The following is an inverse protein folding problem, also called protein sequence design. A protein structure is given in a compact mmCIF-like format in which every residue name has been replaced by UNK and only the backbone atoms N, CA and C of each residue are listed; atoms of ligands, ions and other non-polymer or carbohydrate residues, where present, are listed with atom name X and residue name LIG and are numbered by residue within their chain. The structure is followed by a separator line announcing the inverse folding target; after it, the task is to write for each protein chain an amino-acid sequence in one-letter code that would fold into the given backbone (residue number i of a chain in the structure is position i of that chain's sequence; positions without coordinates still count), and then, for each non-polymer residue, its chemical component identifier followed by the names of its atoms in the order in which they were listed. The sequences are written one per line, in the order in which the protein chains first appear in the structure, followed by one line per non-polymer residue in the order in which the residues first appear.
data_IF_491450144084
#
_entry.id   IF_491450144084
#
_cell.length_a   1.000
_cell.length_b   1.000
_cell.length_c   1.000
_cell.angle_alpha   90.00
_cell.angle_beta   90.00
_cell.angle_gamma   90.00
#
_symmetry.space_group_name_H-M   'P 1'
#
loop_
_entity.id
_entity.type
_entity.pdbx_description
1 polymer ?
#
# COMPACT_ATOMS: atom_id res chain seq x y z
N UNK A 1 9.99 15.67 -22.86
CA UNK A 1 8.85 15.57 -23.48
C UNK A 1 7.34 14.67 -22.28
N UNK A 2 7.00 15.36 -21.66
CA UNK A 2 6.03 15.08 -20.89
C UNK A 2 5.41 13.87 -21.40
N UNK A 3 5.09 12.50 -22.24
CA UNK A 3 5.14 11.92 -23.05
C UNK A 3 3.76 10.71 -22.20
N UNK A 4 4.04 10.49 -20.77
CA UNK A 4 2.66 10.05 -20.08
C UNK A 4 1.44 11.33 -20.43
N UNK A 5 1.75 12.33 -19.97
CA UNK A 5 0.32 13.22 -20.22
C UNK A 5 -0.17 13.17 -22.15
N UNK A 6 1.13 13.13 -22.74
CA UNK A 6 -0.02 12.85 -24.11
C UNK A 6 -0.75 11.64 -24.11
N UNK A 7 -0.32 10.56 -23.92
CA UNK A 7 -0.35 9.28 -23.73
C UNK A 7 -1.90 8.97 -22.86
N UNK A 8 -2.00 9.61 -21.89
CA UNK A 8 -2.95 9.58 -20.90
C UNK A 8 -4.33 10.80 -21.38
N UNK A 9 -4.20 11.52 -22.13
CA UNK A 9 -5.07 12.49 -22.67
C UNK A 9 -5.19 11.54 -23.96
N UNK A 10 -4.72 11.28 -24.95
CA UNK A 10 -5.54 10.44 -25.76
C UNK A 10 -5.91 9.32 -25.73
N UNK A 11 -5.26 8.36 -24.39
CA UNK A 11 -6.58 7.33 -24.01
C UNK A 11 -7.91 7.61 -23.62
N UNK A 12 -8.11 9.33 -23.09
CA UNK A 12 -8.82 9.32 -21.82
C UNK A 12 -9.88 10.48 -23.05
N UNK A 13 -9.41 10.78 -24.58
CA UNK A 13 -10.37 11.14 -25.45
C UNK A 13 -11.01 10.36 -26.42
N UNK A 14 -10.56 9.04 -26.63
CA UNK A 14 -10.66 7.69 -27.15
C UNK A 14 -11.70 7.38 -26.40
N UNK A 15 -12.03 7.12 -25.07
CA UNK A 15 -12.45 6.50 -23.87
C UNK A 15 -13.79 7.48 -23.50
N UNK A 16 -13.66 9.07 -23.55
CA UNK A 16 -14.39 9.48 -23.50
C UNK A 16 -15.88 9.09 -23.80
N UNK A 17 -16.67 8.68 -24.66
CA UNK A 17 -17.94 8.26 -24.97
C UNK A 17 -18.25 6.89 -24.25
N UNK A 18 -17.53 5.92 -24.01
CA UNK A 18 -17.90 5.19 -23.23
C UNK A 18 -17.63 5.50 -21.25
N UNK A 19 -16.65 6.08 -20.88
CA UNK A 19 -16.46 6.31 -19.49
C UNK A 19 -17.51 7.91 -19.39
N UNK A 20 -18.17 8.25 -20.11
CA UNK A 20 -19.36 9.06 -19.85
C UNK A 20 -20.92 8.85 -19.91
N UNK A 21 -20.68 7.36 -20.05
CA UNK A 21 -22.19 6.14 -19.94
C UNK A 21 -22.19 5.63 -18.90
N UNK A 22 -20.92 5.60 -17.73
CA UNK A 22 -20.53 4.58 -16.90
C UNK A 22 -21.11 5.21 -15.14
N UNK A 23 -21.60 4.49 -14.33
CA UNK A 23 -21.29 4.96 -12.99
C UNK A 23 -19.89 4.71 -12.39
N UNK A 24 -20.04 5.30 -11.30
CA UNK A 24 -18.13 5.23 -10.90
C UNK A 24 -17.54 3.91 -10.57
N UNK A 25 -18.59 2.38 -10.23
CA UNK A 25 -17.67 1.50 -10.34
C UNK A 25 -17.26 0.91 -11.46
N UNK A 26 -18.49 1.21 -12.63
CA UNK A 26 -17.94 0.88 -14.21
C UNK A 26 -17.24 1.50 -14.66
N UNK A 27 -16.57 2.95 -14.53
CA UNK A 27 -15.44 3.33 -14.70
C UNK A 27 -14.16 2.68 -14.42
N UNK A 28 -14.40 2.55 -13.68
CA UNK A 28 -12.92 2.03 -12.50
C UNK A 28 -12.82 0.18 -13.18
N UNK A 29 -14.08 -0.27 -13.57
CA UNK A 29 -13.65 -1.66 -14.01
C UNK A 29 -13.23 -1.63 -15.48
N UNK A 30 -13.80 -0.43 -16.01
CA UNK A 30 -13.32 -0.41 -17.76
C UNK A 30 -11.81 0.53 -17.92
N UNK A 31 -11.39 1.02 -16.82
CA UNK A 31 -9.88 1.45 -16.81
C UNK A 31 -9.07 0.00 -16.58
N UNK A 32 -9.58 -0.76 -15.34
CA UNK A 32 -8.96 -1.97 -15.53
C UNK A 32 -8.92 -2.98 -16.12
N UNK A 33 -9.82 -3.32 -16.84
CA UNK A 33 -10.07 -4.74 -17.85
C UNK A 33 -10.43 -4.35 -19.42
N UNK A 34 -11.46 -3.23 -19.71
CA UNK A 34 -11.88 -3.14 -21.00
C UNK A 34 -10.75 -2.49 -21.62
N UNK A 35 -10.22 -1.04 -20.57
CA UNK A 35 -9.20 -0.10 -21.58
C UNK A 35 -7.86 -0.95 -22.24
N UNK A 36 -7.68 -1.77 -21.18
CA UNK A 36 -5.86 -2.70 -21.61
C UNK A 36 -6.32 -3.49 -22.84
N UNK A 37 -7.60 -4.29 -22.68
CA UNK A 37 -7.49 -5.26 -23.69
C UNK A 37 -7.90 -3.98 -24.98
N UNK A 38 -8.04 -3.30 -25.25
CA UNK A 38 -8.63 -2.40 -26.49
C UNK A 38 -7.19 -2.03 -27.44
N UNK A 39 -6.22 -1.92 -26.33
CA UNK A 39 -4.76 -1.84 -26.75
C UNK A 39 -3.79 -2.62 -26.76
N UNK A 40 -4.37 -4.01 -26.46
CA UNK A 40 -3.43 -4.94 -26.68
C UNK A 40 -2.84 -5.54 -28.61
N UNK A 41 -3.44 -4.93 -29.15
CA UNK A 41 -2.96 -5.62 -30.59
C UNK A 41 -2.32 -4.36 -31.22
N UNK A 42 -1.06 -4.51 -31.85
CA UNK A 42 0.11 -3.32 -32.49
C UNK A 42 -0.45 -2.45 -33.07
N UNK A 43 -1.60 -2.62 -33.64
CA UNK A 43 -2.38 -1.47 -34.80
C UNK A 43 -3.03 -0.49 -33.88
N UNK A 44 -3.53 -1.30 -32.90
CA UNK A 44 -4.26 -0.01 -32.19
C UNK A 44 -3.69 0.86 -31.29
N UNK A 45 -2.43 0.38 -31.00
CA UNK A 45 -1.38 0.80 -29.84
C UNK A 45 -0.78 1.79 -30.71
N UNK A 46 -0.45 1.64 -32.20
CA UNK A 46 0.26 2.24 -32.94
C UNK A 46 -0.78 3.52 -33.35
N UNK A 47 -1.90 3.32 -33.12
CA UNK A 47 -2.89 4.14 -33.66
C UNK A 47 -2.62 5.58 -32.63
N UNK A 48 -3.02 4.83 -31.23
CA UNK A 48 -2.97 5.51 -30.13
C UNK A 48 -1.98 6.24 -29.49
N UNK A 49 -0.58 5.81 -30.21
CA UNK A 49 0.88 6.32 -30.12
C UNK A 49 0.79 8.11 -30.98
N UNK A 50 0.08 7.39 -32.09
CA UNK A 50 0.17 8.81 -33.00
C UNK A 50 -0.67 9.74 -32.92
N UNK A 51 -2.14 9.48 -31.79
CA UNK A 51 -3.36 10.14 -31.80
C UNK A 51 -2.14 10.99 -30.76
N UNK A 52 -1.73 10.48 -29.89
CA UNK A 52 -0.85 11.04 -28.32
C UNK A 52 0.16 11.88 -28.98
N UNK A 53 1.08 11.90 -30.06
CA UNK A 53 1.58 12.96 -30.94
C UNK A 53 1.21 14.21 -31.39
N UNK A 54 -0.13 13.76 -31.48
CA UNK A 54 -0.69 15.18 -32.82
C UNK A 54 -1.47 16.07 -31.04
N UNK A 55 -1.73 15.65 -29.83
CA UNK A 55 -2.36 16.41 -28.82
C UNK A 55 -1.21 17.44 -28.47
N UNK A 56 -1.21 18.50 -28.79
CA UNK A 56 -0.25 19.63 -28.41
C UNK A 56 -0.93 20.39 -27.31
N UNK A 57 0.10 19.45 -26.29
CA UNK A 57 -0.04 20.22 -24.57
C UNK A 57 1.26 21.17 -24.38
N UNK A 58 0.88 21.90 -24.44
CA UNK A 58 1.31 23.39 -24.69
C UNK A 58 2.26 23.55 -22.56
N UNK A 59 3.61 22.91 -22.84
CA UNK A 59 4.56 23.02 -21.81
C UNK A 59 3.97 24.20 -20.70
N UNK A 60 3.99 25.39 -21.19
CA UNK A 60 3.42 26.94 -20.54
C UNK A 60 2.12 26.30 -19.02
N UNK A 61 1.15 25.65 -19.81
CA UNK A 61 0.18 25.21 -19.15
C UNK A 61 0.51 24.53 -18.36
N UNK A 62 1.51 23.34 -18.54
CA UNK A 62 1.54 22.01 -17.50
C UNK A 62 2.20 22.55 -16.44
N UNK A 63 3.29 24.23 -16.39
CA UNK A 63 4.00 24.45 -15.67
C UNK A 63 2.98 25.49 -14.63
N UNK A 64 2.20 26.32 -15.36
CA UNK A 64 1.11 26.53 -14.65
C UNK A 64 0.19 25.44 -13.79
N UNK A 65 -0.47 24.87 -14.36
CA UNK A 65 -1.03 23.82 -13.22
C UNK A 65 -0.06 22.85 -12.01
N UNK A 66 1.34 22.84 -12.57
CA UNK A 66 2.09 22.81 -11.06
C UNK A 66 2.06 23.38 -10.15
N UNK A 67 2.34 24.78 -10.67
CA UNK A 67 2.07 25.68 -9.83
C UNK A 67 1.13 26.16 -8.70
N UNK A 68 0.18 25.93 -9.72
CA UNK A 68 -1.85 25.95 -9.10
C UNK A 68 -1.50 24.97 -8.04
N UNK A 69 -1.30 23.70 -8.14
CA UNK A 69 -1.51 22.55 -7.39
C UNK A 69 -0.68 22.64 -6.10
N UNK A 70 0.37 22.80 -6.09
CA UNK A 70 1.70 23.89 -5.13
C UNK A 70 0.81 23.87 -4.39
N UNK A 71 0.25 25.81 -4.89
CA UNK A 71 -0.38 26.73 -4.10
C UNK A 71 -1.49 26.06 -3.16
N UNK A 72 -2.39 25.67 -3.76
CA UNK A 72 -3.76 24.45 -3.68
C UNK A 72 -3.68 23.82 -1.99
N UNK A 73 -2.27 23.09 -2.22
CA UNK A 73 -1.62 22.49 -1.27
C UNK A 73 -1.38 22.75 -0.16
N UNK A 74 -0.37 23.52 -0.28
CA UNK A 74 -0.54 24.75 0.64
C UNK A 74 -1.29 25.51 1.55
N UNK A 75 -2.19 25.90 1.34
CA UNK A 75 -3.27 26.44 1.52
C UNK A 75 -4.49 25.72 2.04
N UNK A 76 -4.78 24.51 1.76
CA UNK A 76 -5.11 22.99 2.14
C UNK A 76 -4.48 22.95 3.47
N UNK A 77 -2.96 22.67 3.36
CA UNK A 77 -2.10 22.81 5.12
C UNK A 77 -2.76 23.85 5.95
N UNK A 78 -2.80 24.96 5.35
CA UNK A 78 -2.48 26.06 6.26
C UNK A 78 -3.76 26.33 6.95
N UNK A 79 -4.90 25.79 5.80
CA UNK A 79 -6.40 25.76 6.71
C UNK A 79 -6.73 24.66 7.45
N UNK A 80 -5.29 23.54 7.71
CA UNK A 80 -6.00 22.21 8.55
C UNK A 80 -5.33 23.20 9.67
N UNK A 81 -6.67 22.51 10.56
CA UNK A 81 -6.63 23.39 11.98
C UNK A 81 -5.40 22.26 12.58
N UNK A 82 -4.44 23.01 13.46
CA UNK A 82 -3.21 22.12 14.41
C UNK A 82 -3.79 20.97 15.07
N UNK A 83 -5.04 21.35 15.66
CA UNK A 83 -5.64 20.27 16.71
C UNK A 83 -5.61 18.95 15.83
N UNK A 84 -6.49 19.56 14.90
CA UNK A 84 -7.42 18.14 14.34
C UNK A 84 -5.98 17.33 13.71
N UNK A 85 -5.29 17.89 12.74
CA UNK A 85 -4.05 17.03 12.50
C UNK A 85 -3.28 16.76 13.78
N UNK A 86 -2.64 17.35 15.10
CA UNK A 86 -2.46 16.49 16.32
C UNK A 86 -3.19 15.29 16.94
N UNK A 87 -4.51 15.71 16.43
CA UNK A 87 -5.11 14.43 17.12
C UNK A 87 -5.05 13.50 16.31
N UNK A 88 -5.40 13.31 14.67
CA UNK A 88 -5.04 12.31 13.84
C UNK A 88 -4.11 11.79 14.02
N UNK A 89 -3.13 12.09 14.08
CA UNK A 89 -1.39 11.92 13.97
C UNK A 89 -1.01 10.73 15.45
N UNK A 90 -2.23 11.34 16.49
CA UNK A 90 -1.66 10.30 18.01
C UNK A 90 -2.34 10.00 18.05
N UNK A 91 -3.97 9.80 17.33
CA UNK A 91 -4.59 8.47 17.41
C UNK A 91 -3.97 7.24 16.74
N UNK A 92 -3.20 7.82 15.39
CA UNK A 92 -2.42 6.28 14.62
C UNK A 92 -1.22 6.17 15.46
N UNK A 93 -0.68 6.93 16.08
CA UNK A 93 0.46 6.29 16.83
C UNK A 93 -0.45 5.66 18.23
N UNK A 94 -1.06 6.14 18.81
CA UNK A 94 -2.09 5.21 19.46
C UNK A 94 -2.14 4.13 19.12
N UNK A 95 -2.78 3.51 17.56
CA UNK A 95 -3.35 2.50 17.57
C UNK A 95 -1.86 1.96 16.87
N UNK A 96 -0.60 2.45 16.29
CA UNK A 96 0.61 1.24 16.34
C UNK A 96 1.37 1.09 17.99
N UNK A 97 1.16 1.64 18.58
CA UNK A 97 1.61 1.55 20.25
C UNK A 97 1.04 -0.08 20.38
N UNK A 98 -0.56 0.32 20.48
CA UNK A 98 -1.65 -0.84 21.11
C UNK A 98 -1.12 -2.21 20.63
N UNK A 99 -0.49 -2.13 18.80
CA UNK A 99 -0.65 -3.41 17.95
C UNK A 99 0.93 -3.83 18.76
N UNK A 100 1.63 -2.96 18.69
CA UNK A 100 3.17 -3.64 19.29
C UNK A 100 2.94 -3.78 20.82
N UNK A 101 2.03 -3.41 21.56
CA UNK A 101 1.81 -3.90 23.09
C UNK A 101 1.58 -5.52 23.16
N UNK A 102 0.33 -5.69 22.05
CA UNK A 102 -0.02 -6.88 21.71
C UNK A 102 1.14 -7.88 21.35
N UNK A 103 1.52 -7.39 19.99
CA UNK A 103 2.52 -8.46 19.93
C UNK A 103 4.20 -8.66 20.91
N UNK A 104 4.31 -7.63 21.74
CA UNK A 104 5.20 -7.46 22.77
C UNK A 104 4.75 -8.97 23.69
N UNK A 105 3.12 -8.68 24.37
CA UNK A 105 2.69 -9.55 25.10
C UNK A 105 2.54 -11.32 24.63
N UNK A 106 2.34 -11.52 23.49
CA UNK A 106 2.16 -12.43 22.91
C UNK A 106 3.70 -13.57 22.77
N UNK A 107 5.18 -11.95 22.40
CA UNK A 107 6.05 -12.63 22.15
C UNK A 107 6.89 -13.24 23.57
N UNK A 108 6.17 -12.45 24.56
CA UNK A 108 6.60 -12.94 26.42
C UNK A 108 6.01 -13.62 26.43
N UNK A 109 4.58 -13.98 26.35
CA UNK A 109 3.71 -15.26 26.42
C UNK A 109 4.06 -16.45 25.97
N UNK A 110 4.88 -16.67 24.75
CA UNK A 110 5.22 -17.92 24.11
C UNK A 110 6.87 -18.03 24.62
N UNK A 111 7.78 -16.84 24.82
CA UNK A 111 8.80 -17.32 25.62
C UNK A 111 9.12 -17.70 27.12
N UNK A 112 7.85 -17.39 27.99
CA UNK A 112 7.29 -17.85 29.12
C UNK A 112 6.81 -19.48 29.48
N UNK A 113 6.49 -19.77 28.04
CA UNK A 113 5.92 -21.44 27.91
C UNK A 113 6.82 -22.05 27.79
N UNK A 114 7.57 -21.55 26.87
CA UNK A 114 9.21 -22.18 26.34
C UNK A 114 9.84 -22.57 27.13
N UNK A 115 10.06 -21.30 27.81
CA UNK A 115 11.09 -21.95 29.56
C UNK A 115 10.31 -22.57 30.20
N UNK A 116 9.28 -23.26 30.62
CA UNK A 116 8.65 -23.75 31.41
C UNK A 116 8.50 -24.88 30.53
N UNK A 117 8.32 -25.18 29.60
CA UNK A 117 8.86 -26.49 28.32
C UNK A 117 10.06 -27.08 28.90
N UNK A 118 10.61 -26.63 28.55
CA UNK A 118 12.31 -26.42 28.32
C UNK A 118 12.67 -27.17 29.73
N UNK A 119 12.36 -26.27 31.30
CA UNK A 119 12.89 -26.52 32.44
C UNK A 119 11.95 -28.19 32.88
N UNK A 120 10.65 -28.16 32.61
CA UNK A 120 10.15 -29.78 32.40
C UNK A 120 10.85 -30.86 31.68
N UNK A 121 10.85 -30.57 30.37
CA UNK A 121 12.30 -31.42 29.72
C UNK A 121 13.38 -31.66 30.53
N UNK A 122 14.00 -31.01 31.07
CA UNK A 122 15.15 -30.99 32.11
C UNK A 122 15.05 -31.66 33.00
N UNK A 123 13.82 -31.01 34.34
CA UNK A 123 13.59 -31.95 35.08
C UNK A 123 13.63 -33.34 34.93
N UNK A 124 12.71 -33.92 34.18
CA UNK A 124 12.13 -35.06 33.42
C UNK A 124 13.41 -35.89 32.59
N UNK A 125 14.86 -35.11 32.68
CA UNK A 125 16.28 -36.08 32.46
C UNK A 125 17.01 -36.17 33.35
N UNK A 126 17.23 -35.57 34.48
CA UNK A 126 17.59 -35.80 35.80
C UNK A 126 17.24 -36.32 36.20
N UNK A 127 16.04 -36.44 36.32
CA UNK A 127 15.00 -37.48 37.47
C UNK A 127 15.41 -39.15 36.18
N UNK A 128 15.22 -39.17 35.26
CA UNK A 128 16.14 -40.28 34.79
C UNK A 128 17.73 -40.81 34.76
N UNK A 129 18.33 -39.84 34.68
CA UNK A 129 19.38 -39.83 34.78
C UNK A 129 20.11 -40.44 36.16
N UNK A 130 19.04 -40.01 37.04
CA UNK A 130 19.32 -40.05 38.36
C UNK A 130 19.07 -41.85 38.71
N UNK A 131 17.41 -41.89 38.43
CA UNK A 131 17.63 -43.75 38.70
C UNK A 131 17.97 -44.60 37.72
N UNK A 132 18.62 -44.26 36.45
CA UNK A 132 19.72 -45.36 36.02
C UNK A 132 20.97 -45.56 36.45
N UNK A 133 21.69 -44.36 37.27
CA UNK A 133 23.13 -44.07 38.01
C UNK A 133 22.42 -45.09 39.75
N UNK A 134 21.79 -45.00 39.89
CA UNK A 134 21.19 -46.01 41.57
C UNK A 134 20.68 -47.06 40.62
N UNK A 135 20.98 -47.66 39.42
CA UNK A 135 20.69 -48.96 39.03
C UNK A 135 21.87 -49.83 38.89
N UNK A 136 22.75 -48.92 38.29
CA UNK A 136 24.37 -49.21 38.08
C UNK A 136 24.93 -49.45 39.02
N UNK A 137 24.90 -48.70 40.02
CA UNK A 137 25.63 -48.67 41.42
C UNK A 137 25.52 -50.36 42.88
N UNK A 138 24.78 -51.22 42.05
CA UNK A 138 24.66 -52.86 42.73
C UNK A 138 25.50 -53.68 41.63
#
# INVERSE_FOLDING_TARGET
MNTIFHISLALLHDAADDLLQLDFEGALKYFRVTLPRKYRTEANAKALIRHAVEFKLKHKRLLKYEKEYMEMKEQERIQEDPLMKLQKVNAHYCDTILRLERENDDLAHELVNSKIELRRKLDAVEVRSFCCAFSFGQ
#
